data_IF_405758475119
#
_entry.id   IF_405758475119
#
_cell.length_a   1.000
_cell.length_b   1.000
_cell.length_c   1.000
_cell.angle_alpha   90.00
_cell.angle_beta   90.00
_cell.angle_gamma   90.00
#
_symmetry.space_group_name_H-M   'P 1'
#
loop_
_entity.id
_entity.type
_entity.pdbx_description
1 polymer ?
#
# COMPACT_ATOMS: atom_id res chain seq x y z
N UNK A 1 -6.07 31.20 -13.17
CA UNK A 1 -6.87 30.87 -11.20
C UNK A 1 -7.95 30.49 -11.58
N UNK A 2 -8.54 29.76 -11.04
CA UNK A 2 -10.10 29.13 -11.01
C UNK A 2 -9.71 28.76 -9.24
N UNK A 3 -11.53 29.37 -8.93
CA UNK A 3 -11.59 29.79 -7.11
C UNK A 3 -13.23 28.95 -7.12
N UNK A 4 -13.16 27.68 -6.91
CA UNK A 4 -14.33 26.68 -6.60
C UNK A 4 -14.55 26.12 -4.56
N UNK A 5 -13.85 27.02 -4.11
CA UNK A 5 -13.73 26.92 -2.34
C UNK A 5 -15.36 26.54 -2.20
N UNK A 6 -15.56 26.37 -1.15
CA UNK A 6 -17.12 26.15 -0.51
C UNK A 6 -18.16 26.06 -0.91
N UNK A 7 -17.85 25.51 -2.79
CA UNK A 7 -18.81 25.35 -3.75
C UNK A 7 -19.72 24.27 -3.46
N UNK A 8 -19.87 23.26 -2.34
CA UNK A 8 -20.06 21.67 -2.13
C UNK A 8 -20.21 20.65 -2.90
N UNK A 9 -19.00 20.93 -3.80
CA UNK A 9 -18.70 19.86 -4.70
C UNK A 9 -18.39 18.80 -4.20
N UNK A 10 -18.97 17.70 -4.75
CA UNK A 10 -18.92 16.19 -4.33
C UNK A 10 -17.96 15.34 -5.34
N UNK A 11 -17.79 15.61 -6.58
CA UNK A 11 -16.76 14.62 -7.59
C UNK A 11 -16.66 15.74 -8.43
N UNK A 12 -15.49 15.17 -9.56
CA UNK A 12 -15.10 16.39 -10.44
C UNK A 12 -15.37 15.43 -11.45
N UNK A 13 -16.26 15.62 -12.43
CA UNK A 13 -16.14 14.21 -13.60
C UNK A 13 -14.99 14.47 -14.21
N UNK A 14 -14.70 13.02 -15.31
CA UNK A 14 -13.27 13.58 -16.28
C UNK A 14 -13.71 14.09 -17.24
N UNK A 15 -12.51 14.55 -17.45
CA UNK A 15 -12.41 16.14 -18.68
C UNK A 15 -13.76 17.27 -18.41
N UNK A 16 -14.08 17.29 -17.09
CA UNK A 16 -14.39 18.71 -17.30
C UNK A 16 -13.94 19.80 -17.25
N UNK A 17 -12.56 19.13 -16.70
CA UNK A 17 -11.67 20.93 -16.79
C UNK A 17 -10.71 20.95 -18.19
N UNK A 18 -11.23 19.89 -18.67
CA UNK A 18 -9.53 19.92 -19.61
C UNK A 18 -9.62 21.33 -20.42
N UNK A 19 -10.10 21.93 -20.70
CA UNK A 19 -10.53 22.90 -21.66
C UNK A 19 -9.72 23.80 -20.92
N UNK A 20 -9.46 23.83 -19.90
CA UNK A 20 -8.38 24.99 -19.31
C UNK A 20 -7.14 24.56 -19.14
N UNK A 21 -6.54 24.72 -20.68
CA UNK A 21 -5.13 24.52 -20.39
C UNK A 21 -4.21 25.49 -19.80
N UNK A 22 -4.49 26.78 -19.87
CA UNK A 22 -4.09 27.67 -19.54
C UNK A 22 -4.18 28.16 -18.16
N UNK A 23 -4.96 26.92 -17.32
CA UNK A 23 -4.81 27.27 -15.81
C UNK A 23 -3.85 26.80 -14.91
N UNK A 24 -2.93 28.06 -13.96
CA UNK A 24 -2.37 27.95 -13.55
C UNK A 24 -2.16 27.33 -12.12
N UNK A 25 -3.49 27.62 -11.44
CA UNK A 25 -3.74 28.02 -9.81
C UNK A 25 -5.45 26.96 -9.92
N UNK A 26 -5.74 26.39 -9.21
CA UNK A 26 -7.07 25.34 -8.62
C UNK A 26 -7.14 25.84 -7.18
N UNK A 27 -8.49 26.19 -7.16
CA UNK A 27 -8.71 26.09 -5.47
C UNK A 27 -9.83 25.40 -5.42
N UNK A 28 -9.69 23.61 -4.44
CA UNK A 28 -10.88 23.07 -4.87
C UNK A 28 -11.32 23.05 -2.94
N UNK A 29 -10.43 22.83 -2.12
CA UNK A 29 -10.70 23.23 -0.75
C UNK A 29 -11.75 23.65 -0.19
N UNK A 30 -11.86 23.02 1.17
CA UNK A 30 -13.68 22.62 1.73
C UNK A 30 -15.04 22.51 1.16
N UNK A 31 -14.52 21.62 0.63
CA UNK A 31 -15.94 21.17 -0.62
C UNK A 31 -15.98 19.40 0.05
N UNK A 32 -16.91 18.91 -0.70
CA UNK A 32 -17.17 17.64 0.13
C UNK A 32 -17.24 16.18 -0.92
N UNK A 33 -15.89 16.74 -1.68
CA UNK A 33 -15.05 15.72 -2.77
C UNK A 33 -14.63 14.24 -2.01
N UNK A 34 -15.14 13.45 -1.95
CA UNK A 34 -14.95 11.72 -1.90
C UNK A 34 -14.14 11.26 -2.18
N UNK A 35 -13.93 11.22 -3.55
CA UNK A 35 -12.89 10.15 -4.64
C UNK A 35 -12.13 11.19 -6.19
N UNK A 36 -11.44 10.87 -6.21
CA UNK A 36 -10.46 11.29 -7.29
C UNK A 36 -10.44 10.59 -8.11
N UNK A 37 -11.42 10.71 -9.61
CA UNK A 37 -11.17 9.86 -10.58
C UNK A 37 -10.36 9.66 -11.42
N UNK A 38 -9.34 9.01 -12.66
CA UNK A 38 -8.57 9.32 -13.54
C UNK A 38 -9.30 10.38 -15.03
N UNK A 39 -8.48 11.50 -14.93
CA UNK A 39 -8.73 12.26 -16.36
C UNK A 39 -9.33 13.48 -15.53
N UNK A 40 -9.88 13.58 -14.08
CA UNK A 40 -10.23 14.50 -13.42
C UNK A 40 -9.28 16.01 -13.71
N UNK A 41 -8.16 15.70 -13.40
CA UNK A 41 -7.52 17.07 -14.10
C UNK A 41 -6.82 17.13 -15.72
N UNK A 42 -7.44 16.24 -16.47
CA UNK A 42 -6.97 15.95 -17.74
C UNK A 42 -6.03 17.22 -18.30
N UNK A 43 -5.02 17.50 -19.29
CA UNK A 43 -4.61 18.19 -20.03
C UNK A 43 -4.34 19.71 -19.38
N UNK A 44 -4.38 19.18 -17.41
CA UNK A 44 -4.58 21.32 -17.11
C UNK A 44 -2.58 21.06 -16.48
N UNK A 45 -1.86 20.85 -17.84
CA UNK A 45 -0.29 20.65 -17.73
C UNK A 45 0.09 21.67 -17.28
N UNK A 46 -0.57 22.74 -17.33
CA UNK A 46 0.22 24.40 -16.68
C UNK A 46 -0.11 24.89 -15.17
N UNK A 47 -1.12 23.70 -14.61
CA UNK A 47 -1.08 24.19 -13.58
C UNK A 47 -0.20 23.22 -12.50
N UNK A 48 -0.10 25.01 -11.58
CA UNK A 48 1.33 25.07 -10.62
C UNK A 48 0.65 24.41 -9.29
N UNK A 49 -1.06 24.97 -8.92
CA UNK A 49 -0.92 25.09 -7.37
C UNK A 49 -2.15 24.06 -7.45
N UNK A 50 -2.53 22.98 -6.95
CA UNK A 50 -3.54 22.41 -6.16
C UNK A 50 -3.85 22.24 -5.58
N UNK A 51 -5.12 22.89 -4.42
CA UNK A 51 -5.46 22.36 -3.63
C UNK A 51 -6.67 21.86 -2.94
N UNK A 52 -6.74 20.78 -2.71
CA UNK A 52 -7.94 19.68 -2.24
C UNK A 52 -7.85 19.94 -1.25
N UNK A 53 -7.49 20.46 -0.13
CA UNK A 53 -7.67 19.98 1.68
C UNK A 53 -9.26 20.41 1.82
N UNK A 54 -9.05 20.02 3.36
CA UNK A 54 -10.69 20.03 3.77
C UNK A 54 -12.12 19.53 2.61
N UNK A 55 -11.52 18.45 2.17
CA UNK A 55 -12.58 17.16 1.77
C UNK A 55 -12.68 16.22 2.46
N UNK A 56 -13.50 15.06 1.66
CA UNK A 56 -13.88 14.43 2.22
C UNK A 56 -13.24 12.91 1.16
N UNK A 57 -11.93 13.14 0.38
CA UNK A 57 -11.00 12.42 -0.50
C UNK A 57 -10.50 10.95 0.57
N UNK A 58 -11.19 10.18 -0.07
CA UNK A 58 -11.01 8.64 0.67
C UNK A 58 -10.15 7.78 -0.19
N UNK A 59 -10.68 7.82 -1.67
CA UNK A 59 -9.69 7.19 -2.87
C UNK A 59 -9.50 7.89 -4.16
N UNK A 60 -8.51 7.46 -4.51
CA UNK A 60 -7.57 8.03 -5.42
C UNK A 60 -7.13 7.20 -6.37
N UNK A 61 -7.68 7.11 -7.64
CA UNK A 61 -7.29 6.32 -8.10
C UNK A 61 -6.14 6.39 -8.94
N UNK A 62 -4.87 5.21 -9.51
CA UNK A 62 -3.92 5.34 -9.99
C UNK A 62 -4.13 6.36 -10.97
N UNK A 63 -2.79 7.44 -11.53
CA UNK A 63 -2.09 8.35 -12.47
C UNK A 63 -3.06 9.21 -12.22
N UNK A 64 -4.23 9.50 -11.51
CA UNK A 64 -4.90 10.73 -11.49
C UNK A 64 -4.55 12.38 -11.73
N UNK A 65 -2.77 12.42 -11.40
CA UNK A 65 -1.97 13.38 -11.30
C UNK A 65 -0.80 13.39 -12.67
N UNK A 66 -0.81 12.44 -13.35
CA UNK A 66 0.43 12.10 -14.38
C UNK A 66 0.29 12.83 -15.38
N UNK A 67 -0.57 14.05 -15.85
CA UNK A 67 -0.78 15.48 -16.32
C UNK A 67 -0.47 16.67 -16.07
N UNK A 68 -0.26 16.55 -14.97
CA UNK A 68 0.52 17.89 -14.12
C UNK A 68 1.96 18.12 -14.17
N UNK A 69 2.28 18.27 -14.88
CA UNK A 69 3.83 18.42 -15.05
C UNK A 69 4.32 19.25 -14.64
N UNK A 70 3.52 20.41 -14.36
CA UNK A 70 3.94 22.10 -13.84
C UNK A 70 3.60 21.68 -12.59
N UNK A 71 3.02 21.16 -12.08
CA UNK A 71 2.82 21.08 -10.87
C UNK A 71 3.75 21.17 -9.63
N UNK A 72 3.70 22.45 -8.55
CA UNK A 72 4.46 22.30 -7.99
C UNK A 72 4.45 22.05 -5.91
N UNK A 73 3.48 22.53 -6.20
CA UNK A 73 2.25 22.17 -5.00
C UNK A 73 0.88 21.49 -5.50
N UNK A 74 1.15 20.88 -3.90
CA UNK A 74 -0.17 19.81 -3.74
C UNK A 74 -0.36 19.22 -2.50
N UNK A 75 -1.88 20.19 -2.20
CA UNK A 75 -2.25 20.57 -0.72
C UNK A 75 -3.96 19.33 -0.64
N UNK A 76 -3.43 18.33 0.24
CA UNK A 76 -4.23 17.04 0.68
C UNK A 76 -4.64 16.69 1.77
N UNK A 77 -4.03 17.38 2.53
CA UNK A 77 -3.69 17.46 4.12
C UNK A 77 -5.87 17.52 4.70
N UNK A 78 -6.05 17.06 5.72
CA UNK A 78 -7.86 17.19 6.25
C UNK A 78 -8.16 16.56 5.07
N UNK A 79 -7.91 15.38 4.79
CA UNK A 79 -8.87 14.48 4.44
C UNK A 79 -9.10 13.24 4.78
N UNK A 80 -9.59 12.03 4.29
CA UNK A 80 -9.45 10.58 4.50
C UNK A 80 -8.44 9.71 4.07
N UNK A 81 -7.73 9.96 3.08
CA UNK A 81 -6.46 9.22 2.06
C UNK A 81 -6.00 7.81 3.08
N UNK A 82 -6.64 6.54 2.78
CA UNK A 82 -5.72 5.95 3.70
C UNK A 82 -5.01 5.10 3.15
N UNK A 83 -5.12 4.81 1.76
CA UNK A 83 -4.42 4.27 0.95
C UNK A 83 -3.43 5.49 -0.42
N UNK A 84 -2.09 5.18 -0.43
CA UNK A 84 -1.25 5.17 -1.53
C UNK A 84 -0.69 4.39 -2.00
N UNK A 85 -0.67 4.69 -3.56
CA UNK A 85 0.02 3.42 -4.71
C UNK A 85 1.14 4.47 -5.03
N UNK A 86 2.34 3.12 -5.23
CA UNK A 86 3.41 3.71 -6.16
C UNK A 86 2.86 4.70 -7.29
N UNK A 87 2.13 4.96 -8.39
CA UNK A 87 2.28 5.72 -9.14
C UNK A 87 1.56 6.79 -8.98
N UNK A 88 0.70 6.50 -7.99
CA UNK A 88 -0.06 7.91 -7.72
C UNK A 88 0.95 9.67 -8.02
N UNK A 89 2.03 9.22 -7.79
CA UNK A 89 2.78 10.62 -7.80
C UNK A 89 3.73 11.07 -9.17
N UNK A 90 3.37 9.94 -9.74
CA UNK A 90 4.50 9.41 -10.95
C UNK A 90 4.29 10.78 -12.18
N UNK A 91 5.45 11.37 -12.49
CA UNK A 91 5.86 11.94 -13.46
C UNK A 91 5.39 13.67 -13.07
N UNK A 92 5.33 13.64 -11.66
CA UNK A 92 5.15 15.06 -10.74
C UNK A 92 6.35 15.94 -10.21
N UNK A 93 7.71 15.45 -11.39
CA UNK A 93 9.14 15.97 -11.33
C UNK A 93 9.21 17.20 -10.60
N UNK A 94 8.72 18.12 -10.59
CA UNK A 94 8.70 19.81 -10.65
C UNK A 94 7.76 19.85 -9.28
N UNK A 95 7.10 19.01 -8.42
CA UNK A 95 6.24 19.25 -7.23
C UNK A 95 7.70 18.91 -5.96
N UNK A 96 7.42 20.12 -5.73
CA UNK A 96 8.33 21.28 -4.85
C UNK A 96 7.58 20.33 -2.96
N UNK A 97 6.21 20.97 -2.85
CA UNK A 97 5.39 20.80 -1.87
C UNK A 97 4.42 20.03 -1.88
N UNK A 98 4.35 19.04 -0.85
CA UNK A 98 3.04 17.81 -0.35
C UNK A 98 2.90 17.64 0.77
N UNK A 99 1.43 18.09 1.06
CA UNK A 99 0.85 17.92 2.08
C UNK A 99 0.03 16.95 2.30
N UNK A 100 0.26 15.63 3.03
CA UNK A 100 -0.43 14.50 3.14
C UNK A 100 -0.93 14.44 4.93
N UNK A 101 -0.79 15.35 5.86
CA UNK A 101 -0.81 15.67 6.88
C UNK A 101 -2.49 15.51 7.61
N UNK A 102 -2.77 14.84 8.35
CA UNK A 102 -4.23 14.92 9.05
C UNK A 102 -5.25 13.76 7.76
N UNK A 103 -4.31 12.92 7.73
CA UNK A 103 -5.18 11.56 7.00
C UNK A 103 -5.10 10.53 7.45
N UNK A 104 -5.69 9.46 6.89
CA UNK A 104 -5.46 8.08 7.34
C UNK A 104 -4.71 7.22 7.01
N UNK A 105 -3.54 7.63 6.49
CA UNK A 105 -2.43 6.73 5.82
C UNK A 105 -1.71 5.87 7.02
N UNK A 106 -1.56 4.64 6.28
CA UNK A 106 -1.08 3.85 7.66
C UNK A 106 0.02 3.09 6.73
N UNK A 107 0.16 2.74 5.68
CA UNK A 107 1.63 2.03 4.83
C UNK A 107 1.59 3.38 3.52
N UNK A 108 3.13 3.36 3.26
CA UNK A 108 3.18 4.27 2.45
C UNK A 108 4.56 2.86 1.10
N UNK A 109 3.94 2.34 0.41
CA UNK A 109 5.04 1.57 -0.41
C UNK A 109 5.75 2.58 -0.84
N UNK A 110 7.10 1.11 -0.65
CA UNK A 110 8.59 1.88 -1.47
C UNK A 110 8.39 2.50 -2.86
N UNK A 111 8.87 3.33 -3.24
CA UNK A 111 8.86 3.91 -4.76
C UNK A 111 7.63 5.22 -4.77
N UNK A 112 6.30 4.98 -4.03
CA UNK A 112 6.00 6.15 -3.48
C UNK A 112 6.51 7.63 -4.36
N UNK A 113 7.53 7.83 -3.52
CA UNK A 113 8.01 9.16 -4.35
C UNK A 113 9.44 9.32 -4.69
N UNK A 114 9.73 8.15 -5.46
CA UNK A 114 10.55 8.12 -6.57
C UNK A 114 10.79 9.69 -7.78
N UNK A 115 9.35 9.98 -8.24
CA UNK A 115 9.62 10.62 -9.36
C UNK A 115 9.90 12.14 -8.62
N UNK A 116 9.76 12.46 -7.70
CA UNK A 116 9.62 13.64 -6.53
C UNK A 116 11.13 13.98 -6.63
N UNK A 117 11.78 14.21 -7.58
CA UNK A 117 13.04 14.67 -7.32
C UNK A 117 13.46 16.64 -7.34
N UNK A 118 12.43 17.03 -7.41
CA UNK A 118 12.67 18.42 -6.75
C UNK A 118 11.56 18.55 -5.54
N UNK A 119 11.29 17.38 -4.59
CA UNK A 119 10.56 17.87 -3.50
C UNK A 119 11.19 18.26 -2.40
N UNK A 120 10.82 19.36 -1.71
CA UNK A 120 11.77 20.45 -0.62
C UNK A 120 10.79 20.25 0.42
N UNK A 121 9.83 20.17 0.15
CA UNK A 121 8.63 19.91 1.75
C UNK A 121 7.63 18.43 1.91
N UNK A 122 7.59 17.84 2.75
CA UNK A 122 7.00 16.60 2.20
C UNK A 122 6.10 15.89 4.22
N UNK A 123 4.77 16.54 4.21
CA UNK A 123 4.11 16.48 5.72
C UNK A 123 2.68 15.14 5.52
N UNK A 124 3.47 14.21 6.62
CA UNK A 124 3.05 13.08 6.91
C UNK A 124 2.15 13.15 7.76
N UNK A 125 2.88 13.63 8.78
CA UNK A 125 2.29 13.51 10.47
C UNK A 125 0.84 13.90 10.72
N UNK A 126 0.27 13.28 11.60
CA UNK A 126 -0.70 13.13 12.25
C UNK A 126 -1.88 12.21 11.01
N UNK A 127 -0.90 11.27 11.10
CA UNK A 127 -1.49 9.59 9.98
C UNK A 127 -1.58 8.87 10.50
N UNK A 128 -1.79 7.43 10.29
CA UNK A 128 -1.50 6.26 11.44
C UNK A 128 -0.50 5.23 10.66
N UNK A 129 0.52 5.69 10.46
CA UNK A 129 1.52 5.58 9.99
C UNK A 129 1.95 4.29 11.04
N UNK A 130 2.36 2.86 10.11
CA UNK A 130 3.03 1.82 10.96
C UNK A 130 4.45 2.04 10.73
N UNK A 131 4.86 2.10 11.81
CA UNK A 131 6.65 2.37 11.78
C UNK A 131 7.57 0.89 12.05
N UNK A 132 6.96 0.18 11.53
CA UNK A 132 7.96 -1.18 11.43
C UNK A 132 9.00 -1.49 10.05
N UNK A 133 9.39 -2.55 9.53
CA UNK A 133 10.22 -2.63 8.75
C UNK A 133 10.27 -1.86 7.10
N UNK A 134 8.97 -2.16 7.07
CA UNK A 134 8.39 -1.69 5.39
C UNK A 134 8.44 -0.20 5.32
N UNK A 135 8.40 0.92 6.72
CA UNK A 135 8.97 2.33 6.49
C UNK A 135 10.57 2.90 6.32
N UNK A 136 11.01 1.98 6.65
CA UNK A 136 12.62 2.27 6.49
C UNK A 136 13.24 3.08 5.27
N UNK A 137 12.81 2.63 4.27
CA UNK A 137 12.87 3.43 3.13
C UNK A 137 12.81 4.76 3.16
N UNK A 138 11.77 5.02 3.75
CA UNK A 138 11.59 6.23 3.78
C UNK A 138 11.97 7.49 4.87
N UNK A 139 12.18 6.80 5.91
CA UNK A 139 13.58 7.35 7.08
C UNK A 139 14.92 7.49 5.94
N UNK A 140 15.13 6.94 5.38
CA UNK A 140 16.51 7.43 4.35
C UNK A 140 16.24 8.13 3.56
N UNK A 141 14.57 8.40 2.49
CA UNK A 141 14.74 9.39 1.64
C UNK A 141 14.71 10.60 2.71
N UNK A 142 14.01 10.52 3.89
CA UNK A 142 14.00 12.20 3.90
C UNK A 142 15.19 12.76 5.14
N UNK A 143 16.37 11.96 5.30
CA UNK A 143 17.19 11.96 6.07
C UNK A 143 18.43 12.25 5.13
N UNK A 144 18.43 11.69 3.44
CA UNK A 144 18.77 12.54 2.73
C UNK A 144 18.77 13.52 1.75
N UNK A 145 17.20 14.38 2.21
CA UNK A 145 17.16 15.40 1.87
C UNK A 145 17.40 16.52 2.95
N UNK A 146 17.89 15.41 4.14
CA UNK A 146 18.21 16.68 5.02
C UNK A 146 18.96 17.46 5.25
N UNK A 147 20.07 16.79 4.59
CA UNK A 147 21.91 17.07 4.56
C UNK A 147 21.85 18.20 3.88
N UNK A 148 20.65 18.80 2.85
CA UNK A 148 21.30 20.37 2.37
C UNK A 148 21.57 21.24 2.46
N UNK A 149 21.48 21.42 3.86
CA UNK A 149 21.75 22.85 4.52
C UNK A 149 20.70 23.71 4.87
N UNK A 150 19.37 23.49 4.95
CA UNK A 150 17.93 24.57 5.21
C UNK A 150 17.38 23.66 6.06
N UNK A 151 16.76 25.28 7.43
CA UNK A 151 15.77 24.54 8.04
C UNK A 151 15.26 23.45 8.67
N UNK A 152 14.81 22.97 9.88
CA UNK A 152 13.94 22.13 10.96
C UNK A 152 12.69 22.50 10.25
N UNK A 153 12.01 21.44 9.54
CA UNK A 153 10.64 21.66 9.51
C UNK A 153 10.27 21.28 7.93
N UNK A 154 10.82 20.84 7.16
CA UNK A 154 11.12 20.64 5.65
C UNK A 154 9.98 19.48 5.78
N UNK A 155 10.73 18.47 6.60
CA UNK A 155 9.98 16.96 6.32
C UNK A 155 9.45 16.75 7.66
N UNK A 156 8.21 16.61 7.77
CA UNK A 156 7.15 16.13 8.97
C UNK A 156 6.66 14.87 8.74
N UNK A 157 7.04 13.41 10.25
CA UNK A 157 6.13 12.51 9.49
C UNK A 157 6.79 11.99 11.54
N UNK A 158 5.49 10.96 11.70
CA UNK A 158 4.96 10.69 12.78
C UNK A 158 4.85 9.20 13.06
N UNK A 159 5.22 8.12 13.83
CA UNK A 159 4.79 7.19 13.80
C UNK A 159 3.63 7.55 14.68
N UNK A 160 2.56 6.28 14.50
CA UNK A 160 1.42 5.81 14.94
C UNK A 160 0.91 4.63 15.86
N UNK A 161 1.83 3.59 15.22
CA UNK A 161 1.95 2.29 15.58
C UNK A 161 3.36 1.84 14.99
N UNK A 162 4.12 0.59 15.81
CA UNK A 162 3.38 0.51 16.85
C UNK A 162 3.42 1.32 18.32
N UNK A 163 2.62 1.15 19.01
CA UNK A 163 1.85 2.01 20.01
C UNK A 163 3.47 2.69 20.93
N UNK A 164 4.37 1.78 21.11
CA UNK A 164 5.68 2.10 21.59
C UNK A 164 6.15 3.03 20.93
N UNK A 165 5.95 3.26 19.48
CA UNK A 165 6.78 4.04 18.68
C UNK A 165 5.47 5.42 18.24
N UNK A 166 4.40 5.53 18.90
CA UNK A 166 3.77 6.34 19.11
C UNK A 166 4.17 7.79 18.82
N UNK A 167 4.36 8.83 18.31
CA UNK A 167 4.78 10.19 18.41
C UNK A 167 5.92 10.57 17.92
N UNK A 168 6.81 9.28 17.46
CA UNK A 168 8.19 9.25 17.70
C UNK A 168 7.98 10.03 16.45
N UNK A 169 8.85 11.06 15.66
CA UNK A 169 9.06 11.35 14.59
C UNK A 169 10.22 10.57 13.72
N UNK A 170 10.12 10.36 12.40
CA UNK A 170 10.97 9.60 11.53
C UNK A 170 12.11 10.05 11.32
N UNK A 171 12.28 11.22 11.62
CA UNK A 171 13.96 12.12 11.00
C UNK A 171 14.73 11.94 12.29
N UNK A 172 14.27 11.38 13.82
CA UNK A 172 15.23 10.88 14.50
C UNK A 172 15.36 9.58 14.42
N UNK A 173 14.73 8.56 13.54
CA UNK A 173 14.99 7.64 13.81
C UNK A 173 15.54 6.41 12.86
N UNK A 174 16.43 5.46 13.48
CA UNK A 174 17.92 5.20 12.68
C UNK A 174 17.26 3.51 12.31
N UNK A 175 18.08 2.83 11.43
CA UNK A 175 17.15 0.86 10.89
C UNK A 175 17.06 0.46 12.29
N UNK A 176 18.45 0.84 13.51
CA UNK A 176 18.20 -0.03 14.65
C UNK A 176 16.73 -0.41 15.19
N UNK A 177 16.14 1.06 14.96
CA UNK A 177 14.34 1.22 15.90
C UNK A 177 13.21 0.56 15.20
N UNK A 178 13.48 -0.18 13.99
CA UNK A 178 12.85 -0.66 13.31
C UNK A 178 13.03 -2.50 13.16
N UNK A 179 14.00 -3.02 14.05
CA UNK A 179 14.46 -4.47 14.06
C UNK A 179 14.08 -5.31 12.56
N UNK A 180 14.34 -4.51 11.62
CA UNK A 180 14.41 -4.86 10.17
C UNK A 180 15.57 -6.63 9.93
N UNK A 181 16.34 -7.06 11.02
CA UNK A 181 17.22 -8.17 10.47
C UNK A 181 16.42 -9.58 11.42
N UNK A 182 15.44 -9.21 12.04
CA UNK A 182 14.50 -10.26 12.65
C UNK A 182 13.61 -10.77 11.43
N UNK A 183 13.78 -12.42 11.10
CA UNK A 183 12.26 -13.08 10.16
C UNK A 183 11.49 -13.05 11.64
N UNK A 184 9.97 -12.47 10.80
CA UNK A 184 8.79 -12.38 11.85
C UNK A 184 7.57 -12.67 10.27
N UNK A 185 6.50 -13.36 10.81
CA UNK A 185 5.48 -13.34 10.12
C UNK A 185 4.67 -12.29 10.66
N UNK A 186 4.09 -11.66 9.37
CA UNK A 186 3.33 -10.33 9.13
C UNK A 186 1.57 -10.45 8.82
N UNK A 187 1.92 -11.96 8.49
CA UNK A 187 0.32 -12.53 8.09
C UNK A 187 1.20 -13.98 7.84
N UNK A 188 0.11 -14.93 8.84
CA UNK A 188 0.13 -16.02 8.78
C UNK A 188 -1.12 -16.77 8.28
N UNK A 189 -1.07 -18.09 7.53
CA UNK A 189 -2.10 -18.69 6.89
C UNK A 189 -2.97 -19.39 7.64
N UNK A 190 -4.43 -18.82 7.17
CA UNK A 190 -5.48 -19.65 8.36
C UNK A 190 -6.34 -21.15 7.35
N UNK A 191 -6.90 -21.79 7.95
CA UNK A 191 -7.66 -22.88 7.43
C UNK A 191 -8.51 -21.81 6.11
N UNK A 192 -8.56 -22.91 4.89
CA UNK A 192 -9.18 -22.70 3.82
C UNK A 192 -10.79 -23.51 3.29
N UNK A 193 -11.83 -23.32 3.59
CA UNK A 193 -12.69 -23.51 3.02
C UNK A 193 -12.81 -23.37 1.22
N UNK A 194 -13.01 -24.67 0.45
CA UNK A 194 -12.73 -24.47 -1.09
C UNK A 194 -13.97 -25.88 -1.62
N UNK A 195 -14.55 -25.79 -2.89
CA UNK A 195 -15.47 -26.43 -3.06
C UNK A 195 -14.23 -27.14 -4.36
N UNK A 196 -14.70 -28.49 -4.81
CA UNK A 196 -14.02 -29.52 -5.27
C UNK A 196 -13.91 -28.91 -6.68
N UNK A 197 -12.86 -29.00 -7.21
CA UNK A 197 -12.38 -28.16 -8.41
C UNK A 197 -11.92 -26.27 -8.38
N UNK A 198 -12.23 -26.03 -7.06
CA UNK A 198 -12.14 -24.43 -6.53
C UNK A 198 -10.56 -24.06 -6.10
N UNK A 199 -10.30 -22.94 -6.38
CA UNK A 199 -9.34 -22.54 -6.21
C UNK A 199 -8.62 -22.46 -4.35
N UNK A 200 -7.78 -22.69 -4.06
CA UNK A 200 -7.48 -22.31 -2.63
C UNK A 200 -6.46 -21.58 -2.40
N UNK A 201 -6.41 -20.50 -1.51
CA UNK A 201 -4.94 -19.56 -1.39
C UNK A 201 -4.53 -19.69 0.33
N UNK A 202 -3.80 -19.93 0.47
CA UNK A 202 -3.08 -19.63 1.76
C UNK A 202 -1.91 -18.15 1.95
N UNK A 203 -2.42 -17.72 2.76
CA UNK A 203 -1.62 -16.08 3.02
C UNK A 203 -0.31 -16.73 3.89
N UNK A 204 1.07 -15.74 3.39
CA UNK A 204 2.26 -16.20 4.16
C UNK A 204 3.08 -15.18 3.76
N UNK A 205 3.28 -13.70 4.72
CA UNK A 205 3.96 -12.45 4.59
C UNK A 205 4.91 -12.44 5.34
N UNK A 206 6.06 -12.46 5.37
CA UNK A 206 6.86 -11.87 6.26
C UNK A 206 7.21 -10.92 6.34
N UNK A 207 7.68 -10.32 7.57
CA UNK A 207 8.31 -8.71 7.75
C UNK A 207 9.99 -9.01 7.87
N UNK A 208 10.51 -7.90 7.35
CA UNK A 208 12.20 -7.84 7.35
C UNK A 208 12.97 -8.75 6.17
N UNK A 209 13.74 -8.51 5.41
CA UNK A 209 14.89 -9.09 4.92
C UNK A 209 14.20 -9.04 3.07
N UNK A 210 15.49 -8.62 2.61
CA UNK A 210 15.86 -9.26 0.86
C UNK A 210 16.34 -10.83 1.03
N UNK A 211 15.78 -11.35 0.06
CA UNK A 211 16.67 -12.25 0.26
C UNK A 211 16.03 -13.24 0.55
N UNK A 212 14.70 -13.90 1.45
CA UNK A 212 14.08 -14.52 2.00
C UNK A 212 13.95 -15.45 1.14
N UNK A 213 14.04 -16.83 1.59
CA UNK A 213 13.22 -18.43 0.63
C UNK A 213 12.35 -18.26 1.36
N UNK A 214 11.32 -18.61 0.65
CA UNK A 214 9.72 -19.00 0.98
C UNK A 214 9.51 -20.42 0.62
N UNK A 215 9.23 -21.39 1.17
CA UNK A 215 9.25 -22.88 1.03
C UNK A 215 7.54 -23.35 1.89
N UNK A 216 6.74 -24.09 1.19
CA UNK A 216 5.48 -24.57 1.70
C UNK A 216 5.76 -26.26 1.80
N UNK A 217 5.07 -26.53 2.84
CA UNK A 217 4.80 -28.08 3.24
C UNK A 217 3.60 -28.15 3.45
N UNK A 218 3.42 -29.76 3.01
CA UNK A 218 2.02 -30.04 3.48
C UNK A 218 2.04 -31.46 4.21
N UNK A 219 2.01 -31.62 4.91
CA UNK A 219 2.20 -32.46 6.35
C UNK A 219 3.72 -32.78 6.48
N UNK A 220 4.25 -32.08 6.65
CA UNK A 220 5.50 -31.92 6.70
C UNK A 220 6.90 -32.14 5.49
N UNK A 221 5.72 -31.89 4.34
CA UNK A 221 6.71 -32.27 3.13
C UNK A 221 7.05 -31.12 2.04
N UNK A 222 7.72 -30.83 1.67
CA UNK A 222 8.00 -30.00 0.96
C UNK A 222 7.26 -30.00 -0.81
N UNK A 223 6.41 -29.16 -0.98
CA UNK A 223 5.19 -28.71 -1.92
C UNK A 223 6.49 -29.03 -3.27
N UNK A 224 6.13 -30.04 -4.46
CA UNK A 224 7.00 -29.93 -5.32
C UNK A 224 5.85 -28.85 -6.01
N UNK A 225 6.60 -27.77 -7.04
CA UNK A 225 6.23 -26.87 -7.97
C UNK A 225 6.26 -26.63 -9.22
N UNK A 226 6.56 -28.13 -9.23
CA UNK A 226 6.29 -28.94 -10.39
C UNK A 226 5.22 -29.04 -11.64
N UNK A 227 4.40 -28.90 -10.21
CA UNK A 227 2.50 -29.48 -10.78
C UNK A 227 2.23 -27.81 -11.37
N UNK A 228 1.44 -28.09 -12.28
CA UNK A 228 1.07 -26.73 -12.73
C UNK A 228 -0.17 -25.82 -12.19
N UNK A 229 -0.78 -26.87 -11.24
CA UNK A 229 -1.71 -26.14 -9.64
C UNK A 229 -1.29 -25.48 -9.01
N UNK A 230 -0.41 -25.77 -8.28
CA UNK A 230 0.61 -24.78 -8.03
C UNK A 230 0.92 -23.42 -8.20
N UNK A 231 1.08 -22.46 -7.56
CA UNK A 231 1.60 -21.61 -7.93
C UNK A 231 2.14 -20.19 -6.89
N UNK A 232 2.93 -20.10 -6.52
CA UNK A 232 4.05 -19.26 -5.60
C UNK A 232 3.46 -17.83 -5.70
N UNK A 233 3.14 -16.87 -4.80
CA UNK A 233 3.25 -15.33 -4.78
C UNK A 233 4.15 -14.94 -3.90
N UNK A 234 4.20 -13.61 -3.71
CA UNK A 234 5.17 -12.47 -2.84
C UNK A 234 3.76 -12.69 -1.54
N UNK A 235 2.62 -13.20 -1.16
CA UNK A 235 1.70 -12.89 -0.59
C UNK A 235 1.21 -14.63 -0.54
N UNK A 236 1.93 -15.46 -0.52
CA UNK A 236 1.24 -17.02 -0.60
C UNK A 236 1.52 -18.03 -1.44
N UNK A 237 0.73 -18.90 -0.94
CA UNK A 237 0.70 -20.47 -1.82
C UNK A 237 -0.70 -20.52 -2.05
N UNK A 238 -1.13 -20.59 -3.93
CA UNK A 238 -2.46 -20.23 -4.58
C UNK A 238 -2.08 -22.33 -4.96
N UNK A 239 -3.53 -22.65 -4.87
CA UNK A 239 -4.05 -24.19 -5.28
C UNK A 239 -4.85 -24.30 -6.60
N UNK A 240 -4.69 -24.38 -7.48
CA UNK A 240 -5.63 -24.16 -8.62
C UNK A 240 -6.44 -25.90 -8.99
N UNK A 241 -7.54 -26.21 -8.97
CA UNK A 241 -8.87 -27.19 -8.95
C UNK A 241 -8.48 -28.45 -8.11
N UNK A 242 -8.77 -27.96 -6.65
CA UNK A 242 -8.80 -28.53 -5.33
C UNK A 242 -9.31 -29.95 -5.11
N UNK A 243 -8.81 -30.74 -4.98
CA UNK A 243 -9.20 -32.14 -5.27
C UNK A 243 -8.56 -32.70 -3.42
N UNK A 244 -9.25 -34.27 -3.71
CA UNK A 244 -9.05 -35.00 -2.11
C UNK A 244 -7.48 -35.19 -1.83
N UNK A 245 -6.68 -35.38 -3.16
CA UNK A 245 -4.78 -35.05 -2.70
C UNK A 245 -4.42 -33.99 -2.14
N UNK A 246 -5.34 -32.80 -2.00
CA UNK A 246 -4.55 -31.60 -1.47
C UNK A 246 -5.29 -31.34 -0.31
N UNK A 247 -6.12 -32.52 0.12
CA UNK A 247 -6.18 -32.24 1.87
C UNK A 247 -4.87 -32.45 2.42
N UNK A 248 -4.74 -32.14 3.66
CA UNK A 248 -3.76 -31.91 4.29
C UNK A 248 -3.56 -30.57 5.51
N UNK A 249 -2.60 -30.52 6.45
CA UNK A 249 -1.83 -29.21 7.04
C UNK A 249 -0.46 -28.68 6.09
N UNK A 250 -0.95 -27.23 6.21
CA UNK A 250 0.36 -26.47 5.37
C UNK A 250 0.80 -25.64 5.89
N UNK A 251 2.24 -25.47 5.65
CA UNK A 251 2.84 -24.56 6.72
C UNK A 251 3.77 -23.83 5.60
N UNK A 252 3.92 -22.50 6.15
CA UNK A 252 5.17 -21.75 5.42
C UNK A 252 5.75 -22.13 6.24
N UNK A 253 7.33 -21.95 5.38
CA UNK A 253 8.98 -22.36 6.12
C UNK A 253 9.47 -21.08 5.61
N UNK A 254 10.16 -20.20 6.12
CA UNK A 254 10.94 -18.91 5.49
C UNK A 254 11.94 -18.81 6.61
N UNK A 255 13.52 -19.31 5.34
CA UNK A 255 14.55 -19.38 5.67
C UNK A 255 15.31 -17.94 5.18
N UNK A 256 16.41 -17.56 6.15
CA UNK A 256 17.08 -16.73 5.89
C UNK A 256 18.57 -17.28 6.23
N UNK A 257 19.41 -17.30 5.68
CA UNK A 257 20.59 -17.90 5.95
C UNK A 257 20.80 -19.19 6.40
N UNK A 258 20.87 -19.01 8.14
CA UNK A 258 21.04 -19.84 9.31
C UNK A 258 19.78 -19.96 9.91
N UNK A 259 18.67 -19.47 9.94
CA UNK A 259 17.52 -18.73 10.72
C UNK A 259 16.25 -19.86 9.99
N UNK A 260 15.82 -20.47 10.67
CA UNK A 260 14.41 -20.92 10.14
C UNK A 260 13.05 -20.90 10.82
N UNK A 261 11.88 -20.21 9.91
CA UNK A 261 10.53 -19.67 10.80
C UNK A 261 9.65 -20.10 10.21
N UNK A 262 8.65 -21.11 10.77
CA UNK A 262 7.88 -21.50 10.78
C UNK A 262 6.53 -21.29 10.60
N UNK A 263 5.40 -21.31 9.88
CA UNK A 263 4.09 -20.59 10.27
C UNK A 263 3.32 -21.27 11.31
N UNK A 264 2.53 -20.98 12.20
CA UNK A 264 1.10 -21.92 12.21
C UNK A 264 0.86 -22.41 11.17
N UNK A 265 0.00 -23.84 11.45
CA UNK A 265 -0.50 -24.56 10.71
C UNK A 265 -1.97 -24.22 10.41
N UNK A 266 -2.00 -24.49 9.11
CA UNK A 266 -3.40 -24.61 8.00
C UNK A 266 -3.68 -25.07 7.37
N UNK A 267 -5.32 -25.48 7.40
CA UNK A 267 -5.87 -26.90 6.96
C UNK A 267 -6.57 -26.46 5.58
N UNK A 268 -6.62 -27.19 4.72
CA UNK A 268 -8.12 -27.08 3.56
C UNK A 268 -9.43 -28.09 4.32
N UNK A 269 -9.97 -27.74 3.91
CA UNK A 269 -11.26 -27.68 4.26
C UNK A 269 -12.37 -28.19 2.47
N UNK A 270 -12.39 -29.12 2.06
CA UNK A 270 -13.52 -29.22 0.91
C UNK A 270 -15.17 -29.55 1.06
N UNK A 271 -15.52 -28.73 0.43
CA UNK A 271 -17.09 -28.87 0.67
C UNK A 271 -17.71 -29.63 -0.41
N UNK A 272 -18.17 -30.76 0.30
CA UNK A 272 -18.78 -31.32 -0.98
C UNK A 272 -20.07 -30.75 -1.40
N UNK A 273 -20.55 -30.59 -2.05
CA UNK A 273 -21.50 -30.33 -2.75
C UNK A 273 -22.44 -31.47 -2.98
N UNK A 274 -22.86 -32.59 -2.17
CA UNK A 274 -23.18 -33.44 -1.59
C UNK A 274 -24.66 -32.74 -1.68
N UNK A 275 -26.20 -32.73 -2.35
CA UNK A 275 -27.32 -32.52 -1.44
C UNK A 275 -27.52 -33.74 -0.72
N UNK A 276 -28.02 -32.99 0.64
CA UNK A 276 -28.47 -34.06 1.79
C UNK A 276 -29.11 -35.65 1.86
N UNK A 277 -28.11 -36.86 1.15
CA UNK A 277 -29.14 -37.70 0.53
C UNK A 277 -28.33 -38.58 0.24
N UNK A 278 -27.05 -38.38 -0.85
CA UNK A 278 -26.22 -39.74 -0.88
C UNK A 278 -25.69 -40.66 0.07
N UNK A 279 -26.37 -41.51 0.30
CA UNK A 279 -25.37 -42.47 1.03
C UNK A 279 -24.39 -43.28 -0.07
N UNK A 280 -23.25 -43.67 -0.01
CA UNK A 280 -22.28 -44.14 -0.37
C UNK A 280 -22.43 -45.79 -0.18
N UNK A 281 -22.78 -46.74 -1.09
CA UNK A 281 -22.71 -47.98 -1.05
C UNK A 281 -21.46 -48.51 -1.51
N UNK A 282 -20.62 -49.11 -0.64
CA UNK A 282 -19.81 -49.88 -0.62
C UNK A 282 -19.81 -51.19 -0.96
N UNK A 283 -19.77 -51.68 -2.39
CA UNK A 283 -19.55 -52.97 -2.79
C UNK A 283 -18.23 -53.82 -2.62
#
# INVERSE_FOLDING_TARGET
>A
MIDLRFSRIKDIEPKTLAHLTELDTLLLNNNNINDLKNGAFANLSKLRLLYLYKNKIENIESRVFNNLTSLEQLYLHFNKIHKLNVEMFQGLTKLERLFLHNNRIRKIPPGTFDSLTSLARLRLDSNLLTCDCDILWLVNVLKKSHNSGEESGQFAAECQFPIEMSGKSLMNMTENDFHCNELRFKEEPNDVTVSFGGSAFFTCKVEGSQNVKTIWTRDNNEIDMSDSRYSMTNDGLMIKSASLKDVGTYECMVKKENVELKSRPAKIILESNAPAGCKCFFS
#
